data_IF_425018640547
#
_entry.id   IF_425018640547
#
_cell.length_a   1.000
_cell.length_b   1.000
_cell.length_c   1.000
_cell.angle_alpha   90.00
_cell.angle_beta   90.00
_cell.angle_gamma   90.00
#
_symmetry.space_group_name_H-M   'P 1'
#
loop_
_entity.id
_entity.type
_entity.pdbx_description
1 polymer ?
#
# COMPACT_ATOMS: atom_id res chain seq x y z
N UNK A 1 -8.30 -10.57 -5.78
CA UNK A 1 -8.15 -9.52 -6.20
C UNK A 1 -8.07 -9.63 -7.72
N UNK A 2 -8.96 -8.68 -8.26
CA UNK A 2 -8.92 -8.66 -9.47
C UNK A 2 -7.80 -7.30 -9.70
N UNK A 3 -7.13 -7.46 -11.41
CA UNK A 3 -6.33 -6.86 -11.69
C UNK A 3 -7.03 -4.88 -11.91
N UNK A 4 -6.74 -3.88 -10.86
CA UNK A 4 -7.13 -2.36 -11.46
C UNK A 4 -6.69 -2.32 -12.61
N UNK A 5 -7.83 -1.37 -13.47
CA UNK A 5 -7.34 -1.00 -14.99
C UNK A 5 -6.42 0.45 -14.34
N UNK A 6 -6.66 1.03 -13.58
CA UNK A 6 -6.01 2.03 -12.83
C UNK A 6 -4.35 2.07 -12.34
N UNK A 7 -4.42 0.47 -12.26
CA UNK A 7 -2.63 0.12 -11.57
C UNK A 7 -2.38 -0.04 -12.78
N UNK A 8 -2.86 -1.17 -13.47
CA UNK A 8 -2.21 -1.16 -14.60
C UNK A 8 -2.55 -0.52 -15.85
N UNK A 9 -2.75 0.58 -15.52
CA UNK A 9 -1.99 1.96 -16.50
C UNK A 9 -0.81 2.57 -15.73
N UNK A 10 -0.93 2.74 -14.51
CA UNK A 10 0.17 3.68 -13.94
C UNK A 10 1.20 2.46 -14.43
N UNK A 11 1.38 1.22 -13.72
CA UNK A 11 2.32 0.28 -14.03
C UNK A 11 2.80 0.05 -15.71
N UNK A 12 2.38 0.28 -16.67
CA UNK A 12 2.52 0.92 -17.87
C UNK A 12 3.41 2.27 -18.09
N UNK A 13 2.97 3.12 -17.60
CA UNK A 13 3.57 4.50 -17.92
C UNK A 13 4.91 4.32 -16.95
N UNK A 14 4.68 3.81 -15.64
CA UNK A 14 6.03 4.08 -14.45
C UNK A 14 7.01 3.23 -15.40
N UNK A 15 6.86 1.75 -15.96
CA UNK A 15 8.06 0.81 -16.72
C UNK A 15 8.49 1.81 -17.80
N UNK A 16 7.35 2.39 -18.53
CA UNK A 16 7.63 3.38 -19.66
C UNK A 16 8.67 4.89 -19.31
N UNK A 17 8.75 5.29 -17.30
CA UNK A 17 9.37 6.07 -17.42
C UNK A 17 10.54 5.88 -16.79
N UNK A 18 11.18 4.95 -16.40
CA UNK A 18 12.22 4.32 -16.32
C UNK A 18 13.24 4.28 -17.32
N UNK A 19 12.86 4.47 -18.80
CA UNK A 19 13.63 4.88 -19.88
C UNK A 19 13.91 6.09 -20.28
N UNK A 20 13.04 6.94 -19.75
CA UNK A 20 13.01 8.05 -20.07
C UNK A 20 14.26 9.51 -19.92
N UNK A 21 14.57 10.03 -21.04
CA UNK A 21 15.78 10.75 -20.68
C UNK A 21 14.81 12.33 -19.43
N UNK A 22 15.69 12.87 -19.55
CA UNK A 22 15.18 14.48 -18.72
C UNK A 22 14.70 15.39 -19.19
N UNK A 23 14.17 15.59 -20.66
CA UNK A 23 13.62 16.56 -21.36
C UNK A 23 12.30 15.70 -21.21
N UNK A 24 11.70 14.68 -21.42
CA UNK A 24 10.38 13.87 -21.41
C UNK A 24 9.59 14.29 -19.80
N UNK A 25 10.90 13.70 -18.49
CA UNK A 25 10.45 14.08 -17.57
C UNK A 25 10.12 15.03 -16.89
N UNK A 26 10.91 15.97 -17.58
CA UNK A 26 10.07 17.19 -17.06
C UNK A 26 8.68 17.91 -17.88
N UNK A 27 8.40 17.59 -18.67
CA UNK A 27 7.45 17.80 -19.47
C UNK A 27 6.11 16.39 -19.08
N UNK A 28 6.22 15.12 -18.83
CA UNK A 28 5.44 14.24 -18.55
C UNK A 28 5.11 14.10 -16.93
N UNK A 29 5.63 14.98 -16.21
CA UNK A 29 5.77 14.64 -14.71
C UNK A 29 4.50 15.37 -14.27
N UNK A 30 3.71 15.42 -14.81
CA UNK A 30 2.14 15.86 -14.66
C UNK A 30 1.33 14.73 -14.65
N UNK A 31 1.31 14.55 -15.64
CA UNK A 31 0.73 12.74 -16.21
C UNK A 31 1.21 12.06 -14.85
N UNK A 32 2.51 11.71 -15.08
CA UNK A 32 2.85 10.57 -13.88
C UNK A 32 2.45 10.72 -12.96
N UNK A 33 2.09 12.25 -12.10
CA UNK A 33 1.91 12.46 -10.66
C UNK A 33 0.03 11.96 -11.05
N UNK A 34 -0.58 12.06 -12.24
CA UNK A 34 -1.85 11.97 -12.18
C UNK A 34 -2.25 10.85 -11.93
N UNK A 35 -1.86 9.83 -13.40
CA UNK A 35 -1.94 8.67 -13.33
C UNK A 35 -1.47 7.90 -11.83
N UNK A 36 -0.20 8.24 -11.03
CA UNK A 36 0.05 7.41 -10.13
C UNK A 36 -1.12 7.72 -8.77
N UNK A 37 -1.77 8.82 -8.90
CA UNK A 37 -2.63 9.30 -7.66
C UNK A 37 -3.78 8.40 -8.21
N UNK A 38 -4.71 8.22 -9.37
CA UNK A 38 -5.45 7.80 -9.69
C UNK A 38 -5.24 6.25 -9.28
N UNK A 39 -4.36 5.45 -9.48
CA UNK A 39 -3.43 4.02 -8.97
C UNK A 39 -4.12 3.98 -7.41
N UNK A 40 -3.06 4.84 -6.86
CA UNK A 40 -3.13 4.89 -5.20
C UNK A 40 -5.22 5.24 -4.73
N UNK A 41 -5.94 6.24 -5.49
CA UNK A 41 -6.77 6.18 -5.09
C UNK A 41 -7.94 4.56 -5.55
N UNK A 42 -7.58 3.88 -6.42
CA UNK A 42 -8.08 2.66 -6.70
C UNK A 42 -7.55 1.75 -6.04
N UNK A 43 -6.61 1.60 -5.23
CA UNK A 43 -6.04 0.82 -4.15
C UNK A 43 -6.41 1.58 -2.89
N UNK A 44 -6.36 2.44 -2.71
CA UNK A 44 -7.20 2.75 -1.55
C UNK A 44 -8.74 2.22 -1.18
N UNK A 45 -9.92 2.77 -2.00
CA UNK A 45 -11.00 2.18 -2.11
C UNK A 45 -11.12 0.17 -1.92
N UNK A 46 -9.86 -0.62 -3.05
CA UNK A 46 -10.13 -1.92 -2.65
C UNK A 46 -10.05 -2.15 -1.56
N UNK A 47 -8.38 -1.47 -0.86
CA UNK A 47 -8.03 -2.13 0.67
C UNK A 47 -9.60 -1.76 1.49
N UNK A 48 -9.98 -0.84 1.06
CA UNK A 48 -11.24 0.39 2.45
C UNK A 48 -12.56 -0.83 1.78
N UNK A 49 -12.93 -1.23 1.08
CA UNK A 49 -13.70 -2.41 0.18
C UNK A 49 -13.19 -3.85 1.19
N UNK A 50 -12.06 -4.05 1.28
CA UNK A 50 -11.86 -5.43 1.83
C UNK A 50 -12.04 -5.17 3.53
N UNK A 51 -11.37 -4.35 4.12
CA UNK A 51 -11.80 -4.01 5.39
C UNK A 51 -12.62 -3.94 5.54
N UNK A 52 -13.79 -3.35 4.88
CA UNK A 52 -15.20 -3.21 5.55
C UNK A 52 -16.11 -5.00 5.67
N UNK A 53 -15.44 -5.81 5.08
CA UNK A 53 -16.29 -6.83 5.18
C UNK A 53 -15.08 -8.06 6.69
N UNK A 54 -14.23 -7.14 7.09
CA UNK A 54 -13.49 -7.85 8.27
C UNK A 54 -14.64 -8.51 9.49
N UNK A 55 -14.63 -9.50 10.32
CA UNK A 55 -15.27 -9.70 11.16
C UNK A 55 -14.54 -8.81 11.89
N UNK A 56 -15.66 -8.82 13.63
CA UNK A 56 -15.48 -7.89 14.31
C UNK A 56 -14.33 -8.29 15.83
N UNK A 57 -13.74 -9.04 15.08
CA UNK A 57 -12.71 -10.15 15.98
C UNK A 57 -11.49 -9.39 15.13
N UNK A 58 -11.60 -9.71 13.84
CA UNK A 58 -10.14 -9.39 13.16
C UNK A 58 -10.11 -7.74 13.33
N UNK A 59 -10.85 -7.13 13.06
CA UNK A 59 -10.91 -5.49 13.25
C UNK A 59 -9.86 -5.21 14.73
N UNK A 60 -10.76 -5.85 15.94
CA UNK A 60 -10.22 -5.82 16.88
C UNK A 60 -8.75 -6.02 17.39
N UNK A 61 -8.50 -7.04 16.81
CA UNK A 61 -7.20 -7.87 16.97
C UNK A 61 -6.66 -7.08 15.61
N UNK A 62 -6.51 -6.26 14.96
CA UNK A 62 -5.65 -5.35 13.91
C UNK A 62 -5.50 -4.52 14.86
N UNK A 63 -6.65 -3.57 15.24
CA UNK A 63 -6.43 -2.17 15.65
C UNK A 63 -5.97 -2.05 17.35
N UNK A 64 -5.74 -3.51 18.11
CA UNK A 64 -4.44 -3.57 19.00
C UNK A 64 -3.29 -3.81 18.95
N UNK A 65 -2.66 -3.72 17.63
CA UNK A 65 -1.65 -4.30 17.14
C UNK A 65 -0.80 -2.63 17.56
N UNK A 66 0.58 -2.79 17.80
CA UNK A 66 1.05 -1.81 18.22
C UNK A 66 1.37 -0.66 16.81
N UNK A 67 1.32 0.11 16.87
CA UNK A 67 1.95 1.27 15.90
C UNK A 67 2.81 2.25 16.11
N UNK A 68 3.49 2.26 15.50
CA UNK A 68 4.33 3.92 15.50
C UNK A 68 4.09 5.15 16.58
N UNK A 69 3.14 5.79 16.96
CA UNK A 69 2.19 6.11 17.97
C UNK A 69 1.38 5.47 18.96
N UNK A 70 1.15 4.51 18.98
CA UNK A 70 0.64 3.79 20.59
C UNK A 70 1.39 2.67 20.88
N UNK A 71 1.96 2.96 21.65
CA UNK A 71 2.83 1.24 22.39
C UNK A 71 1.70 0.32 22.62
N UNK A 72 2.45 -0.62 23.15
CA UNK A 72 2.34 -1.64 23.32
C UNK A 72 0.95 -2.06 24.36
N UNK A 73 0.05 -1.84 24.31
CA UNK A 73 -1.15 -1.68 25.88
C UNK A 73 -1.25 -3.79 26.05
N UNK A 74 -1.23 -4.22 27.21
CA UNK A 74 -1.84 -5.46 27.04
C UNK A 74 -3.26 -5.64 26.87
N UNK A 75 -3.26 -6.18 25.53
CA UNK A 75 -4.43 -6.57 25.13
C UNK A 75 -5.32 -7.66 25.72
N UNK A 76 -6.24 -6.66 26.41
CA UNK A 76 -7.43 -7.57 27.01
C UNK A 76 -8.81 -7.67 26.12
N UNK A 77 -8.94 -8.92 25.82
CA UNK A 77 -10.13 -9.00 24.70
C UNK A 77 -11.51 -8.07 25.29
N UNK A 78 -11.99 -7.38 24.51
CA UNK A 78 -13.45 -6.30 25.00
C UNK A 78 -14.66 -7.74 25.69
N UNK A 79 -15.00 -7.58 26.32
CA UNK A 79 -16.12 -8.43 27.16
C UNK A 79 -17.04 -9.18 26.26
N UNK A 80 -16.54 -10.10 26.10
CA UNK A 80 -17.79 -10.67 25.23
C UNK A 80 -17.11 -11.50 23.70
N UNK A 81 -15.68 -11.14 23.26
CA UNK A 81 -15.06 -11.39 22.26
C UNK A 81 -14.19 -11.97 22.85
N UNK A 82 -14.12 -13.61 22.32
CA UNK A 82 -12.75 -14.31 22.57
C UNK A 82 -12.24 -14.92 20.95
N UNK A 83 -11.13 -13.88 21.06
CA UNK A 83 -10.22 -13.78 19.89
C UNK A 83 -9.50 -14.93 19.63
N UNK A 84 -9.58 -15.49 18.95
CA UNK A 84 -8.42 -16.87 18.55
C UNK A 84 -7.48 -16.61 18.14
N UNK A 85 -6.59 -17.31 18.59
CA UNK A 85 -4.87 -16.66 18.06
C UNK A 85 -4.72 -17.02 16.60
N UNK A 86 -5.91 -17.86 16.34
CA UNK A 86 -5.55 -17.69 14.26
C UNK A 86 -6.02 -16.61 14.08
N UNK A 87 -6.95 -15.79 14.52
CA UNK A 87 -7.33 -14.81 14.14
C UNK A 87 -6.56 -13.08 14.39
N UNK A 88 -5.65 -13.69 15.95
CA UNK A 88 -4.37 -12.81 16.23
C UNK A 88 -3.43 -12.69 14.62
N UNK A 89 -3.01 -13.93 14.84
CA UNK A 89 -1.97 -14.30 13.72
C UNK A 89 -2.56 -13.61 12.66
N UNK A 90 -3.62 -13.52 12.18
CA UNK A 90 -3.91 -12.90 10.77
C UNK A 90 -4.01 -11.75 10.42
N UNK A 91 -4.52 -11.21 11.57
CA UNK A 91 -3.85 -9.80 11.99
C UNK A 91 -2.67 -9.21 11.81
N UNK A 92 -1.73 -10.09 12.81
CA UNK A 92 -0.36 -9.74 12.35
C UNK A 92 0.24 -9.50 11.36
N UNK A 93 -0.29 -10.88 10.51
CA UNK A 93 -0.18 -11.08 8.92
C UNK A 93 0.12 -9.76 8.25
N UNK A 94 -1.38 -9.62 8.28
CA UNK A 94 -2.31 -8.42 7.22
C UNK A 94 -1.52 -7.06 7.63
N UNK A 95 -1.16 -6.95 9.13
CA UNK A 95 -0.61 -5.69 9.21
C UNK A 95 1.11 -5.42 9.04
N UNK A 96 1.89 -6.43 9.31
CA UNK A 96 2.98 -6.59 8.68
C UNK A 96 2.98 -6.28 7.07
N UNK A 97 1.79 -6.95 6.25
CA UNK A 97 1.81 -6.44 5.10
C UNK A 97 1.36 -5.20 4.37
N UNK A 98 0.42 -4.28 5.10
CA UNK A 98 0.39 -3.24 5.03
C UNK A 98 1.58 -2.03 5.22
N UNK A 99 2.14 -2.31 6.90
CA UNK A 99 3.22 -1.47 6.91
C UNK A 99 4.48 -2.05 5.71
N UNK A 100 4.70 -2.82 5.37
CA UNK A 100 5.43 -3.28 4.20
C UNK A 100 4.91 -2.49 3.32
N UNK A 101 3.84 -2.11 2.48
CA UNK A 101 3.25 -1.70 1.77
C UNK A 101 3.83 -0.03 1.50
N UNK A 102 2.97 0.69 2.87
CA UNK A 102 3.14 2.29 3.33
C UNK A 102 4.55 2.61 3.50
N UNK A 103 5.45 1.73 3.93
CA UNK A 103 6.57 2.09 3.73
C UNK A 103 7.63 2.20 2.35
N UNK A 104 6.99 1.20 1.38
CA UNK A 104 7.14 1.27 0.14
C UNK A 104 6.61 2.40 -0.63
N UNK A 105 5.78 2.41 -0.57
CA UNK A 105 4.89 4.11 -0.69
C UNK A 105 5.83 5.23 -0.40
N UNK A 106 5.72 5.56 0.59
CA UNK A 106 6.23 6.96 1.44
C UNK A 106 8.20 6.75 0.65
N UNK A 107 8.52 5.87 0.42
CA UNK A 107 10.27 5.73 0.31
C UNK A 107 10.54 5.90 -1.66
N UNK A 108 9.03 6.15 -2.00
CA UNK A 108 8.45 6.51 -3.76
C UNK A 108 8.38 7.53 -3.49
N UNK A 109 7.49 8.34 -2.86
CA UNK A 109 7.09 9.01 -2.70
C UNK A 109 8.53 10.30 -2.53
N UNK A 110 9.38 10.04 -1.56
CA UNK A 110 10.47 10.62 -0.80
C UNK A 110 11.62 10.81 -1.92
N UNK A 111 11.98 9.45 -2.79
CA UNK A 111 12.25 9.52 -3.17
C UNK A 111 12.06 10.67 -5.04
N UNK A 112 10.90 10.59 -5.41
CA UNK A 112 10.37 11.60 -6.28
C UNK A 112 10.52 12.96 -6.15
N UNK A 113 10.20 13.44 -4.27
CA UNK A 113 10.67 14.52 -3.94
C UNK A 113 11.93 14.92 -3.62
N UNK A 114 12.94 14.00 -3.06
CA UNK A 114 14.79 14.66 -4.18
C UNK A 114 14.52 14.13 -5.43
N UNK A 115 14.26 13.86 -5.79
CA UNK A 115 14.48 14.01 -7.58
C UNK A 115 13.74 14.96 -8.04
N UNK A 116 13.33 16.19 -7.57
CA UNK A 116 12.58 16.94 -8.15
C UNK A 116 13.50 18.29 -7.59
N UNK A 117 13.61 18.03 -6.39
CA UNK A 117 14.65 18.66 -5.41
C UNK A 117 16.24 18.84 -6.10
N UNK A 118 16.23 17.63 -6.55
CA UNK A 118 18.01 18.01 -7.22
C UNK A 118 17.76 17.61 -8.59
N UNK A 119 16.54 17.94 -9.28
CA UNK A 119 16.32 17.53 -10.67
C UNK A 119 17.38 16.54 -11.25
N UNK A 120 16.73 15.61 -10.76
CA UNK A 120 17.65 14.09 -11.19
C UNK A 120 16.95 13.16 -11.43
N UNK A 121 17.65 12.88 -13.46
CA UNK A 121 16.61 11.70 -13.63
C UNK A 121 16.74 10.73 -13.54
N UNK A 122 17.60 10.03 -12.79
CA UNK A 122 18.32 8.99 -12.36
C UNK A 122 17.50 8.80 -10.73
N UNK A 123 17.20 9.44 -10.12
CA UNK A 123 16.25 9.53 -9.33
C UNK A 123 15.05 9.52 -9.39
N UNK A 124 14.42 9.97 -10.32
CA UNK A 124 13.01 9.43 -10.68
C UNK A 124 12.87 8.34 -11.43
N UNK A 125 13.40 7.90 -11.89
CA UNK A 125 13.57 6.33 -12.72
C UNK A 125 13.72 5.60 -11.56
N UNK A 126 14.46 5.87 -10.63
CA UNK A 126 14.33 5.11 -9.17
C UNK A 126 12.82 5.31 -8.54
N UNK A 127 12.67 6.09 -8.85
CA UNK A 127 10.72 6.47 -7.95
C UNK A 127 10.36 5.82 -8.47
N UNK A 128 10.29 5.83 -10.06
CA UNK A 128 9.05 4.80 -10.95
C UNK A 128 9.35 3.16 -10.56
N UNK A 129 10.28 2.54 -10.31
CA UNK A 129 10.96 1.75 -9.78
C UNK A 129 10.41 0.91 -8.80
N UNK A 130 10.41 1.98 -7.42
CA UNK A 130 10.13 1.70 -6.18
C UNK A 130 8.40 2.18 -6.06
N UNK A 131 7.64 2.67 -6.90
CA UNK A 131 6.35 3.09 -7.27
C UNK A 131 5.46 2.02 -7.78
N UNK A 132 6.72 0.98 -9.09
CA UNK A 132 6.26 -0.19 -9.30
C UNK A 132 6.30 -1.03 -7.91
N UNK A 133 7.09 -1.16 -7.22
CA UNK A 133 7.00 -2.37 -6.15
C UNK A 133 5.93 -1.74 -5.26
N UNK A 134 5.69 -0.47 -4.67
CA UNK A 134 4.62 -0.10 -4.26
C UNK A 134 2.79 -0.69 -4.48
N UNK A 135 2.89 -0.78 -5.77
CA UNK A 135 1.58 -1.36 -6.20
C UNK A 135 1.66 -2.46 -6.41
N UNK A 136 2.96 -3.70 -6.31
CA UNK A 136 2.23 -5.05 -6.38
C UNK A 136 2.26 -5.19 -4.56
N UNK A 137 3.01 -4.86 -3.88
CA UNK A 137 3.23 -4.80 -2.21
C UNK A 137 1.34 -4.41 -1.93
N UNK A 138 1.01 -3.49 -2.10
CA UNK A 138 -0.55 -3.00 -1.94
C UNK A 138 -1.48 -4.24 -2.48
N UNK A 139 -1.35 -4.70 -3.19
CA UNK A 139 -2.06 -5.51 -4.24
C UNK A 139 -1.77 -6.70 -3.14
N UNK A 140 -0.70 -7.48 -2.92
CA UNK A 140 -0.55 -8.53 -1.89
C UNK A 140 -1.31 -8.17 -0.51
N UNK A 141 -1.46 -7.01 0.20
CA UNK A 141 -1.87 -6.74 1.09
C UNK A 141 -3.07 -6.94 1.02
N UNK A 142 -4.19 -6.03 0.01
CA UNK A 142 -5.48 -6.28 0.04
C UNK A 142 -5.45 -7.90 -0.57
N UNK A 143 -4.96 -8.37 -1.00
CA UNK A 143 -5.36 -9.98 -1.21
C UNK A 143 -5.43 -10.78 -0.15
N UNK A 144 -4.56 -10.35 0.77
CA UNK A 144 -4.94 -10.94 2.05
C UNK A 144 -5.45 -10.37 3.12
N UNK A 145 -6.14 -9.59 2.88
CA UNK A 145 -7.15 -8.88 3.80
C UNK A 145 -8.40 -9.06 3.23
N UNK A 146 -8.84 -9.89 1.67
CA UNK A 146 -9.74 -10.45 1.24
C UNK A 146 -10.00 -11.50 1.65
N UNK A 147 -8.38 -12.28 1.55
CA UNK A 147 -8.17 -14.53 2.33
C UNK A 147 -8.84 -14.11 4.37
N UNK A 148 -8.61 -13.08 4.93
CA UNK A 148 -8.85 -13.21 5.96
C UNK A 148 -10.32 -12.53 6.56
N UNK A 149 -11.09 -11.73 5.58
CA UNK A 149 -12.32 -11.80 5.71
C UNK A 149 -13.20 -13.26 5.28
N UNK A 150 -12.60 -14.12 4.75
CA UNK A 150 -12.92 -15.42 4.33
C UNK A 150 -13.04 -16.66 5.22
N UNK A 151 -12.26 -16.30 6.14
CA UNK A 151 -11.65 -17.41 7.42
C UNK A 151 -12.88 -17.08 8.24
N UNK A 152 -13.50 -18.24 8.21
CA UNK A 152 -15.09 -17.84 9.41
C UNK A 152 -14.48 -19.03 10.46
#
# INVERSE_FOLDING_TARGET
MRKLAAVEEARALMQEAIDWGLWRWLLEKARVREVADRATAALDQADRRAKANWSDELKHAYQDLPTHKKPVKKSQDPPGLDISSAVRLAAKDLKQADDEAERARLDAEHTFDEAERRMSTDMAREGARKALRTYDLREVAIQKSEAASHRK
#
